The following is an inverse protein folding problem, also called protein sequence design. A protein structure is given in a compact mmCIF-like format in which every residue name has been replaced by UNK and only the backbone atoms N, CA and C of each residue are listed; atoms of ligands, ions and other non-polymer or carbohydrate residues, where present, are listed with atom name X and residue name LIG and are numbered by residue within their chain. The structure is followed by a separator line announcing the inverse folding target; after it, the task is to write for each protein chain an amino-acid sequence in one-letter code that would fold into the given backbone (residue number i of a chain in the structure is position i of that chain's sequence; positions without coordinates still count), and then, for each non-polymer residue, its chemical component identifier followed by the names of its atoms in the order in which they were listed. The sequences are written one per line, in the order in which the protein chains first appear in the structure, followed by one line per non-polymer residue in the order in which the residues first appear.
data_IF_241588632754
#
_entry.id   IF_241588632754
#
_cell.length_a   1.000
_cell.length_b   1.000
_cell.length_c   1.000
_cell.angle_alpha   90.00
_cell.angle_beta   90.00
_cell.angle_gamma   90.00
#
_symmetry.space_group_name_H-M   'P 1'
#
loop_
_entity.id
_entity.type
_entity.pdbx_description
1 polymer ?
#
# COMPACT_ATOMS: atom_id res chain seq x y z
N UNK A 1 4.82 -28.72 16.66
CA UNK A 1 3.85 -27.58 16.89
C UNK A 1 3.47 -26.11 16.21
N UNK A 2 4.87 -25.31 15.41
CA UNK A 2 4.90 -24.76 14.88
C UNK A 2 3.81 -24.73 13.63
N UNK A 3 3.67 -25.76 12.83
CA UNK A 3 2.54 -25.85 11.91
C UNK A 3 0.77 -25.93 12.52
N UNK A 4 0.63 -25.81 13.49
CA UNK A 4 -0.66 -25.41 13.77
C UNK A 4 -1.42 -23.98 13.78
N UNK A 5 -0.20 -23.14 14.17
CA UNK A 5 -0.25 -21.69 14.19
C UNK A 5 -0.17 -20.94 12.79
N UNK A 6 0.42 -21.71 11.74
CA UNK A 6 0.63 -21.14 10.37
C UNK A 6 -0.96 -20.94 9.75
N UNK A 7 -1.57 -20.09 8.98
CA UNK A 7 -2.55 -20.27 8.17
C UNK A 7 -2.35 -19.78 6.87
N UNK A 8 -2.60 -20.68 5.77
CA UNK A 8 -2.74 -20.55 4.72
C UNK A 8 -3.46 -18.87 3.73
N UNK A 9 -2.89 -18.24 4.03
CA UNK A 9 -3.36 -16.84 3.77
C UNK A 9 -3.65 -16.29 2.28
N UNK A 10 -3.11 -17.49 1.19
CA UNK A 10 -3.36 -16.91 -0.25
C UNK A 10 -1.49 -17.29 -0.49
N UNK A 11 -1.28 -16.74 -2.26
CA UNK A 11 -0.22 -16.03 -2.71
C UNK A 11 -0.45 -14.74 -2.97
N UNK A 12 1.25 -14.23 -2.97
CA UNK A 12 1.08 -13.43 -3.68
C UNK A 12 1.25 -12.62 -5.32
N UNK A 13 1.45 -14.13 -6.03
CA UNK A 13 1.82 -14.16 -7.07
C UNK A 13 -0.38 -14.08 -7.62
N UNK A 14 -0.58 -13.45 -8.54
CA UNK A 14 -1.66 -13.58 -9.09
C UNK A 14 -1.74 -14.30 -10.72
N UNK A 15 -3.41 -14.74 -10.03
CA UNK A 15 -3.67 -15.86 -11.57
C UNK A 15 -3.90 -15.26 -12.30
N UNK A 16 -4.37 -13.86 -12.52
CA UNK A 16 -4.16 -13.02 -13.82
C UNK A 16 -3.78 -11.85 -13.63
N UNK A 17 -2.84 -11.39 -15.04
CA UNK A 17 -2.23 -9.95 -14.70
C UNK A 17 -2.25 -9.85 -16.37
N UNK A 18 -2.15 -8.58 -16.42
CA UNK A 18 -1.57 -7.94 -17.97
C UNK A 18 -1.63 -6.48 -18.08
N UNK A 19 -1.60 -5.90 -19.31
CA UNK A 19 -1.74 -4.24 -19.38
C UNK A 19 -2.87 -4.29 -21.01
N UNK A 20 -3.65 -3.37 -20.75
CA UNK A 20 -4.66 -2.87 -21.52
C UNK A 20 -4.46 -1.53 -21.98
N UNK A 21 -3.68 -1.37 -23.24
CA UNK A 21 -3.30 -0.36 -24.08
C UNK A 21 -4.34 0.27 -25.51
N UNK A 22 -5.27 1.31 -25.13
CA UNK A 22 -5.87 2.17 -26.06
C UNK A 22 -5.60 2.97 -26.82
N UNK A 23 -5.66 3.03 -28.15
CA UNK A 23 -5.32 4.39 -28.64
C UNK A 23 -6.34 4.90 -29.42
N UNK A 24 -7.49 6.00 -29.58
CA UNK A 24 -8.31 6.35 -29.64
C UNK A 24 -8.22 7.56 -30.91
N UNK A 25 -8.07 7.96 -32.07
CA UNK A 25 -7.76 8.64 -32.80
C UNK A 25 -8.74 9.36 -33.83
N UNK A 26 -9.18 10.80 -33.60
CA UNK A 26 -10.46 11.35 -34.22
C UNK A 26 -10.04 12.12 -34.53
N UNK A 27 -9.88 12.85 -36.31
CA UNK A 27 -9.15 14.09 -37.23
C UNK A 27 -7.64 14.36 -36.34
N UNK A 28 -7.88 15.89 -35.39
CA UNK A 28 -6.72 16.24 -35.10
C UNK A 28 -6.43 15.64 -33.63
N UNK A 29 -7.59 15.36 -32.82
CA UNK A 29 -7.33 14.29 -31.75
C UNK A 29 -6.65 13.24 -31.57
N UNK A 30 -6.10 12.52 -30.65
CA UNK A 30 -5.35 11.53 -30.26
C UNK A 30 -5.23 11.41 -28.59
N UNK A 31 -6.12 9.98 -28.85
CA UNK A 31 -5.86 9.71 -26.79
C UNK A 31 -5.41 8.47 -26.55
N UNK A 32 -4.65 8.24 -25.44
CA UNK A 32 -4.01 7.22 -25.87
C UNK A 32 -4.02 6.79 -24.19
N UNK A 33 -4.48 5.47 -23.40
CA UNK A 33 -4.68 5.16 -22.43
C UNK A 33 -4.24 3.40 -21.78
N UNK A 34 -2.98 3.51 -20.90
CA UNK A 34 -2.80 2.35 -20.57
C UNK A 34 -3.35 1.72 -19.02
N UNK A 35 -3.73 0.99 -18.84
CA UNK A 35 -4.11 0.54 -17.60
C UNK A 35 -3.26 -1.10 -17.51
N UNK A 36 -3.08 -1.32 -16.27
CA UNK A 36 -2.53 -2.65 -15.63
C UNK A 36 -3.60 -3.04 -14.74
N UNK A 37 -3.27 -4.34 -14.60
CA UNK A 37 -4.36 -5.10 -13.76
C UNK A 37 -3.88 -6.30 -13.28
N UNK A 38 -4.09 -6.75 -12.13
CA UNK A 38 -3.52 -7.75 -11.76
C UNK A 38 -4.55 -8.24 -10.67
N UNK A 39 -4.91 -9.85 -10.74
CA UNK A 39 -6.17 -10.27 -9.57
C UNK A 39 -5.73 -11.86 -9.28
N UNK A 40 -6.29 -11.69 -8.12
CA UNK A 40 -6.40 -13.28 -7.53
C UNK A 40 -4.67 -12.99 -6.47
N UNK A 41 -4.39 -12.67 -6.30
CA UNK A 41 -3.07 -12.47 -5.43
C UNK A 41 -3.31 -11.73 -3.98
N UNK A 42 -2.75 -11.74 -3.15
CA UNK A 42 -2.69 -11.58 -1.91
C UNK A 42 -1.58 -10.84 -1.25
N UNK A 43 -1.78 -9.69 -0.52
CA UNK A 43 -0.44 -8.98 0.04
C UNK A 43 -0.74 -8.75 1.47
N UNK A 44 0.49 -8.71 2.35
CA UNK A 44 0.29 -8.53 3.74
C UNK A 44 0.58 -6.94 3.45
N UNK A 45 -0.40 -5.98 4.52
CA UNK A 45 -0.30 -5.11 4.67
C UNK A 45 1.32 -4.74 5.08
N UNK A 46 2.26 -3.53 5.10
CA UNK A 46 2.87 -2.91 5.87
C UNK A 46 3.14 -2.80 7.34
N UNK A 47 4.16 -3.26 8.00
CA UNK A 47 4.50 -3.31 9.10
C UNK A 47 3.45 -2.20 10.28
N UNK A 48 2.82 -2.75 11.28
CA UNK A 48 2.61 -1.34 12.08
C UNK A 48 3.29 -1.05 12.94
N UNK A 49 3.77 -2.32 13.65
CA UNK A 49 4.35 -2.41 15.21
C UNK A 49 5.61 -2.42 14.81
N UNK A 50 6.33 -2.94 13.76
CA UNK A 50 7.69 -3.01 13.61
C UNK A 50 8.58 -1.51 13.95
N UNK A 51 7.75 -0.14 13.35
CA UNK A 51 8.64 0.87 13.02
C UNK A 51 8.73 1.67 14.56
N UNK A 52 7.92 1.13 15.35
CA UNK A 52 7.43 1.60 16.57
C UNK A 52 7.84 1.01 18.04
N UNK A 53 8.43 -0.75 17.66
CA UNK A 53 8.15 -1.07 18.85
C UNK A 53 9.44 -0.57 19.66
N UNK A 54 10.38 -0.02 19.97
CA UNK A 54 11.18 0.60 20.10
C UNK A 54 10.93 1.90 20.83
N UNK A 55 9.73 2.49 20.52
CA UNK A 55 9.03 3.85 20.73
C UNK A 55 8.52 4.66 19.73
N UNK A 56 7.54 5.53 20.20
CA UNK A 56 7.63 6.40 18.97
C UNK A 56 8.34 7.76 19.07
N UNK A 57 9.11 7.80 17.61
CA UNK A 57 9.27 8.99 17.68
C UNK A 57 8.38 10.29 16.98
N UNK A 58 9.13 11.51 17.68
CA UNK A 58 8.12 12.61 17.39
C UNK A 58 8.10 13.06 15.91
N UNK A 59 9.15 12.47 15.52
CA UNK A 59 9.82 12.20 13.98
C UNK A 59 9.13 11.90 13.16
N UNK A 60 8.44 10.11 13.58
CA UNK A 60 7.99 9.34 12.74
C UNK A 60 6.55 9.41 12.50
N UNK A 61 5.96 9.49 11.32
CA UNK A 61 4.80 8.76 10.91
C UNK A 61 4.17 7.83 11.60
N UNK A 62 3.24 8.07 12.12
CA UNK A 62 2.22 6.38 12.69
C UNK A 62 1.31 6.47 11.55
N UNK A 63 1.00 5.07 11.33
CA UNK A 63 -0.51 4.52 11.00
C UNK A 63 -1.57 5.65 11.40
N UNK A 64 -2.84 5.90 10.70
CA UNK A 64 -3.69 6.12 11.50
C UNK A 64 -4.15 4.80 12.31
N UNK A 65 -4.38 4.19 11.72
CA UNK A 65 -4.89 3.04 12.46
C UNK A 65 -4.60 2.98 13.47
N UNK A 66 -3.45 3.30 14.21
CA UNK A 66 -3.18 3.59 15.90
C UNK A 66 -4.26 4.19 16.63
N UNK A 67 -4.86 4.95 16.20
CA UNK A 67 -6.16 5.67 16.43
C UNK A 67 -7.37 4.79 17.09
N UNK A 68 -7.44 3.83 16.51
CA UNK A 68 -8.41 2.54 16.84
C UNK A 68 -8.03 1.39 17.91
N UNK A 69 -6.23 1.26 18.04
CA UNK A 69 -6.20 0.50 18.96
C UNK A 69 -6.60 0.48 20.64
N UNK A 70 -6.50 -0.95 20.86
CA UNK A 70 -7.00 -1.25 22.28
C UNK A 70 -6.52 -0.15 23.22
N UNK A 71 -6.95 0.35 24.44
CA UNK A 71 -6.80 1.56 25.69
C UNK A 71 -7.17 1.11 26.93
N UNK A 72 -8.51 0.36 26.84
CA UNK A 72 -9.63 0.00 27.60
C UNK A 72 -9.77 -1.34 28.09
N UNK A 73 -10.17 -1.64 28.88
CA UNK A 73 -11.05 -3.62 29.08
C UNK A 73 -12.40 -2.92 28.43
N UNK A 74 -12.44 -3.92 27.36
CA UNK A 74 -13.97 -3.63 26.45
C UNK A 74 -13.46 -3.20 25.06
N UNK A 75 -12.19 -2.76 25.00
CA UNK A 75 -12.19 -2.21 23.49
C UNK A 75 -12.14 -3.60 22.58
N UNK A 76 -11.54 -4.51 23.27
CA UNK A 76 -11.90 -5.82 22.10
C UNK A 76 -12.99 -6.28 21.40
N UNK A 77 -13.79 -5.59 21.81
CA UNK A 77 -15.37 -5.88 21.04
C UNK A 77 -14.72 -4.77 19.81
N UNK A 78 -14.46 -4.00 19.59
CA UNK A 78 -14.30 -2.64 18.83
C UNK A 78 -12.98 -2.95 17.74
N UNK A 79 -12.06 -3.10 18.56
CA UNK A 79 -10.64 -3.39 18.08
C UNK A 79 -9.83 -4.70 17.73
N UNK A 80 -8.98 -5.10 17.25
CA UNK A 80 -8.27 -6.08 16.69
C UNK A 80 -6.63 -5.64 16.81
N UNK A 81 -6.63 -4.05 17.27
CA UNK A 81 -5.33 -3.35 16.75
C UNK A 81 -4.71 -3.62 18.88
N UNK A 82 -3.76 -4.30 18.54
CA UNK A 82 -2.75 -4.65 20.02
C UNK A 82 -2.61 -3.08 20.72
N UNK A 83 -2.59 -2.94 21.90
CA UNK A 83 -2.57 -1.57 23.21
C UNK A 83 -0.55 -1.38 22.60
N UNK A 84 -0.38 0.09 22.55
CA UNK A 84 0.92 0.89 22.31
C UNK A 84 0.85 1.44 24.05
N UNK A 85 2.03 0.58 24.67
CA UNK A 85 2.41 1.30 25.82
C UNK A 85 3.66 1.91 26.59
N UNK A 86 3.36 3.44 26.87
CA UNK A 86 4.58 3.99 27.25
C UNK A 86 5.08 3.26 28.17
N UNK A 87 6.76 3.46 28.37
CA UNK A 87 7.33 3.37 29.94
C UNK A 87 6.89 3.97 31.31
N UNK A 88 6.18 4.87 30.53
CA UNK A 88 6.16 6.23 31.60
C UNK A 88 4.78 5.44 32.10
N UNK A 89 4.01 4.72 31.60
CA UNK A 89 2.70 4.60 32.53
C UNK A 89 3.01 4.06 33.44
N UNK A 90 1.97 3.74 34.59
CA UNK A 90 1.71 3.34 35.51
C UNK A 90 1.67 1.72 35.83
N UNK A 91 1.10 1.39 34.38
CA UNK A 91 1.25 0.02 34.07
C UNK A 91 1.92 -0.98 33.39
N UNK A 92 3.10 0.16 32.94
CA UNK A 92 3.71 -0.66 31.88
C UNK A 92 4.65 -2.11 32.28
N UNK A 93 5.05 -2.05 33.30
CA UNK A 93 5.38 -3.95 34.32
C UNK A 93 4.57 -4.35 33.60
N UNK A 94 3.61 -4.10 34.12
CA UNK A 94 2.22 -5.63 33.88
C UNK A 94 1.92 -5.85 32.62
N UNK A 95 2.02 -4.65 31.73
CA UNK A 95 1.60 -5.42 30.37
C UNK A 95 2.71 -5.62 29.32
N UNK A 96 4.18 -5.22 29.75
CA UNK A 96 5.37 -5.33 29.20
C UNK A 96 5.58 -6.90 29.74
N UNK A 97 5.32 -7.33 30.82
CA UNK A 97 5.72 -9.18 31.05
C UNK A 97 4.93 -9.75 29.49
N UNK A 98 3.31 -9.59 29.59
CA UNK A 98 2.90 -10.28 28.39
C UNK A 98 2.92 -9.79 27.07
N UNK A 99 3.42 -8.56 26.97
CA UNK A 99 3.40 -8.44 25.26
C UNK A 99 4.81 -7.81 24.68
N UNK A 100 5.61 -7.34 25.52
CA UNK A 100 6.89 -7.74 24.45
C UNK A 100 7.97 -8.70 25.08
N UNK A 101 7.78 -9.36 25.93
CA UNK A 101 8.69 -10.56 26.34
C UNK A 101 8.11 -11.69 25.95
N UNK A 102 9.02 -12.79 24.80
CA UNK A 102 8.89 -14.06 24.67
C UNK A 102 8.05 -14.61 25.33
N UNK A 103 6.73 -14.97 25.10
CA UNK A 103 6.02 -16.50 26.34
C UNK A 103 7.06 -17.57 26.50
N UNK A 104 7.45 -18.11 27.72
CA UNK A 104 8.03 -18.90 27.63
C UNK A 104 6.71 -20.39 28.02
N UNK A 105 6.96 -21.60 27.91
CA UNK A 105 5.71 -22.40 28.52
C UNK A 105 6.84 -22.75 30.18
N UNK A 106 5.87 -23.15 31.09
CA UNK A 106 5.84 -23.08 32.60
C UNK A 106 5.84 -24.64 32.53
N UNK A 107 6.36 -25.08 33.81
CA UNK A 107 6.46 -26.47 33.92
C UNK A 107 7.36 -27.46 33.28
N UNK A 108 6.80 -28.49 32.72
CA UNK A 108 8.09 -29.67 32.54
C UNK A 108 8.32 -28.93 31.15
N UNK A 109 7.74 -28.45 30.79
CA UNK A 109 8.04 -27.88 28.97
C UNK A 109 8.97 -26.45 29.58
N UNK A 110 9.31 -25.91 30.39
CA UNK A 110 9.43 -24.64 30.91
C UNK A 110 11.33 -24.50 30.44
N UNK A 111 11.44 -23.27 29.67
CA UNK A 111 12.49 -23.25 28.39
C UNK A 111 12.05 -23.35 27.36
N UNK A 112 11.29 -24.15 27.06
CA UNK A 112 10.91 -24.51 25.21
C UNK A 112 9.95 -22.62 25.10
N UNK A 113 10.31 -21.84 24.27
CA UNK A 113 9.47 -20.41 24.09
C UNK A 113 8.52 -21.30 23.35
N UNK A 114 7.43 -20.52 23.71
CA UNK A 114 5.74 -21.06 23.24
C UNK A 114 5.68 -20.23 22.24
N UNK A 115 6.19 -18.66 21.83
CA UNK A 115 6.36 -17.81 20.69
C UNK A 115 7.64 -17.23 21.33
N UNK A 116 8.54 -16.99 20.06
CA UNK A 116 9.52 -16.57 19.71
C UNK A 116 9.47 -14.93 19.29
N UNK A 117 8.02 -14.44 19.01
CA UNK A 117 7.63 -13.00 18.40
C UNK A 117 6.88 -12.74 19.52
N UNK A 118 7.51 -11.26 19.78
CA UNK A 118 5.96 -10.84 21.06
C UNK A 118 4.61 -10.40 19.88
N UNK A 119 3.46 -9.92 20.96
CA UNK A 119 2.76 -9.74 20.27
C UNK A 119 2.20 -8.67 19.46
N UNK A 120 2.76 -7.77 19.22
CA UNK A 120 2.88 -6.68 18.10
C UNK A 120 3.69 -7.49 16.57
N UNK A 121 4.76 -7.99 16.86
CA UNK A 121 4.83 -8.80 15.89
C UNK A 121 4.08 -10.17 15.21
N UNK A 122 3.71 -10.85 16.13
CA UNK A 122 2.78 -11.97 15.98
C UNK A 122 1.67 -10.70 15.33
N UNK A 123 0.98 -9.86 15.19
CA UNK A 123 0.24 -8.98 15.19
C UNK A 123 0.44 -8.95 13.52
N UNK A 124 1.22 -8.28 13.14
CA UNK A 124 1.80 -7.94 12.37
C UNK A 124 2.20 -8.82 11.14
N UNK A 125 2.54 -10.37 11.45
CA UNK A 125 2.85 -11.39 10.94
C UNK A 125 1.51 -11.88 10.35
N UNK A 126 0.10 -11.74 11.07
CA UNK A 126 -0.82 -12.37 11.14
C UNK A 126 -1.75 -12.19 10.13
N UNK A 127 -2.35 -13.74 9.72
CA UNK A 127 -3.75 -13.16 8.75
C UNK A 127 -4.44 -12.35 8.85
N UNK A 128 -4.78 -11.62 9.61
CA UNK A 128 -5.65 -9.79 9.70
C UNK A 128 -4.98 -8.97 8.96
N UNK A 129 -3.60 -9.27 8.58
CA UNK A 129 -2.57 -8.30 7.80
C UNK A 129 -2.46 -7.92 6.42
N UNK A 130 -3.42 -9.58 6.11
CA UNK A 130 -3.13 -10.14 4.90
C UNK A 130 -4.64 -9.68 3.95
N UNK A 131 -4.65 -8.97 2.94
CA UNK A 131 -6.13 -8.22 2.17
C UNK A 131 -5.43 -8.73 0.79
N UNK A 132 -6.71 -8.06 0.14
CA UNK A 132 -6.72 -8.67 -1.64
C UNK A 132 -6.07 -7.88 -2.06
N UNK A 133 -4.49 -8.01 -2.65
CA UNK A 133 -3.77 -8.18 -3.93
C UNK A 133 -4.42 -6.94 -5.26
N UNK A 134 -5.85 -7.40 -5.40
CA UNK A 134 -6.26 -7.21 -6.89
C UNK A 134 -6.43 -5.58 -7.19
N UNK A 135 -6.18 -5.61 -7.96
CA UNK A 135 -6.18 -3.72 -8.87
C UNK A 135 -6.14 -3.57 -10.20
N UNK A 136 -6.70 -2.74 -10.62
CA UNK A 136 -6.59 -1.32 -11.59
C UNK A 136 -5.96 -1.02 -11.83
N UNK A 137 -5.29 -0.31 -12.57
CA UNK A 137 -4.24 1.26 -12.60
C UNK A 137 -4.18 1.64 -13.51
N UNK A 138 -4.75 3.31 -13.86
CA UNK A 138 -4.28 3.81 -15.13
C UNK A 138 -3.09 4.13 -14.84
N UNK A 139 -2.09 3.34 -15.97
CA UNK A 139 -0.43 3.77 -15.55
C UNK A 139 -0.31 4.78 -16.24
N UNK A 140 -0.72 5.42 -17.42
CA UNK A 140 -0.74 6.29 -18.29
C UNK A 140 -1.59 6.73 -19.17
N UNK A 141 -1.75 8.14 -19.02
CA UNK A 141 -2.99 8.67 -20.08
C UNK A 141 -2.09 9.89 -20.98
N UNK A 142 -2.47 9.66 -22.07
CA UNK A 142 -1.64 10.45 -23.13
C UNK A 142 -2.54 11.58 -24.32
N UNK A 143 -2.95 12.89 -23.69
CA UNK A 143 -3.81 13.27 -24.84
C UNK A 143 -3.06 14.56 -25.59
N UNK A 144 -3.51 14.22 -26.67
CA UNK A 144 -2.76 15.22 -27.98
C UNK A 144 -3.72 15.80 -29.11
N UNK A 145 -3.57 17.36 -29.56
CA UNK A 145 -4.00 17.44 -29.91
C UNK A 145 -3.16 18.85 -31.18
N UNK A 146 -3.34 18.24 -32.26
CA UNK A 146 -2.65 18.51 -33.71
C UNK A 146 -3.15 19.46 -34.13
N UNK A 147 -2.52 21.06 -34.48
CA UNK A 147 -3.62 22.57 -34.62
C UNK A 147 -4.09 22.19 -36.48
N UNK A 148 -5.13 22.27 -36.57
CA UNK A 148 -5.31 22.30 -38.01
C UNK A 148 -4.33 23.19 -39.11
N UNK A 149 -4.60 22.30 -40.21
CA UNK A 149 -3.69 23.29 -41.23
C UNK A 149 -4.37 24.53 -41.84
N UNK A 150 -5.83 24.75 -41.65
CA UNK A 150 -5.96 26.22 -41.62
C UNK A 150 -5.46 27.06 -40.68
N UNK A 151 -5.70 26.93 -39.58
CA UNK A 151 -5.10 27.70 -38.49
C UNK A 151 -3.56 27.71 -38.79
N UNK A 152 -2.68 27.27 -39.19
CA UNK A 152 -1.01 27.24 -39.40
C UNK A 152 -0.94 28.07 -40.40
N UNK A 153 -1.59 28.03 -40.99
CA UNK A 153 -1.69 29.48 -42.50
C UNK A 153 -1.49 30.71 -41.82
N UNK A 154 -2.01 30.88 -41.02
CA UNK A 154 -1.71 32.32 -40.35
C UNK A 154 -0.83 32.62 -39.25
N UNK A 155 0.15 31.51 -39.68
CA UNK A 155 1.71 31.64 -38.74
C UNK A 155 3.11 31.14 -39.46
N UNK A 156 4.06 31.26 -38.76
CA UNK A 156 5.06 30.81 -39.25
C UNK A 156 5.14 29.46 -38.82
N UNK A 157 4.45 28.96 -38.39
CA UNK A 157 4.69 27.32 -37.83
C UNK A 157 4.16 26.38 -39.26
N UNK A 158 5.01 25.52 -39.09
CA UNK A 158 4.71 24.31 -40.20
C UNK A 158 3.43 23.08 -39.15
N UNK A 159 4.36 22.85 -38.37
CA UNK A 159 3.50 21.99 -37.28
C UNK A 159 3.12 22.95 -35.35
N UNK A 160 1.69 22.65 -35.12
CA UNK A 160 1.66 22.74 -33.86
C UNK A 160 1.14 21.84 -32.88
N UNK A 161 1.33 21.25 -32.02
CA UNK A 161 0.54 20.28 -31.78
C UNK A 161 0.98 20.94 -29.51
N UNK A 162 -0.12 20.25 -29.21
CA UNK A 162 -0.26 20.59 -27.79
C UNK A 162 -0.19 19.23 -27.11
N UNK A 163 0.00 18.56 -26.13
CA UNK A 163 0.13 17.06 -25.24
C UNK A 163 -0.02 17.78 -24.05
N UNK A 164 -1.01 16.79 -23.15
CA UNK A 164 -1.14 16.56 -21.57
C UNK A 164 -0.80 15.04 -21.49
N UNK A 165 -0.12 14.71 -20.91
CA UNK A 165 0.41 13.34 -20.15
C UNK A 165 0.07 13.41 -18.77
N UNK A 166 -0.20 12.21 -18.63
CA UNK A 166 -0.18 12.16 -17.07
C UNK A 166 0.33 10.36 -17.07
N UNK A 167 0.68 10.27 -15.59
CA UNK A 167 1.19 9.04 -14.87
C UNK A 167 0.95 8.51 -13.95
N UNK A 168 0.43 7.52 -13.43
CA UNK A 168 -0.01 6.87 -12.22
C UNK A 168 -0.79 7.49 -11.69
N UNK A 169 -2.53 7.91 -12.78
CA UNK A 169 -3.42 8.41 -12.24
C UNK A 169 -4.43 7.83 -11.42
N UNK A 170 -4.79 6.90 -11.28
CA UNK A 170 -5.23 6.41 -9.96
C UNK A 170 -5.19 5.03 -10.20
N UNK A 171 -5.18 4.45 -8.74
CA UNK A 171 -5.26 2.68 -9.14
C UNK A 171 -6.58 2.54 -7.51
N UNK A 172 -7.61 1.60 -8.75
CA UNK A 172 -8.63 0.87 -8.03
C UNK A 172 -7.64 0.05 -6.94
N UNK A 173 -8.01 -0.51 -6.00
CA UNK A 173 -7.96 -1.51 -5.06
C UNK A 173 -8.59 -1.69 -3.88
N UNK A 174 -8.49 -2.81 -2.80
CA UNK A 174 -9.09 -3.03 -1.58
C UNK A 174 -9.26 -1.66 -1.06
N UNK A 175 -10.31 -1.40 -0.22
CA UNK A 175 -9.67 -0.47 0.95
C UNK A 175 -9.28 -0.35 1.79
N UNK A 176 -9.11 -1.98 2.44
CA UNK A 176 -7.92 -2.11 3.75
C UNK A 176 -6.39 -1.82 3.14
N UNK A 177 -6.02 -1.90 1.99
CA UNK A 177 -5.20 -1.12 1.96
C UNK A 177 -4.24 0.25 2.05
N UNK A 178 -5.47 0.97 2.61
CA UNK A 178 -5.43 2.78 2.84
C UNK A 178 -4.44 3.55 2.23
N UNK A 179 -4.21 3.37 1.05
CA UNK A 179 -3.13 4.26 0.15
C UNK A 179 -1.91 3.50 0.13
N UNK A 180 -1.97 2.07 0.62
CA UNK A 180 -0.74 1.05 0.38
C UNK A 180 -0.79 0.62 -1.18
N UNK A 181 0.30 1.03 -2.39
CA UNK A 181 0.24 0.67 -3.36
C UNK A 181 0.30 -1.11 -3.66
N UNK A 182 -0.51 -1.42 -4.26
CA UNK A 182 -0.75 -2.88 -4.31
C UNK A 182 0.40 -3.77 -4.96
N UNK A 183 0.65 -2.91 -6.43
CA UNK A 183 1.95 -3.24 -7.09
C UNK A 183 3.21 -3.06 -6.24
N UNK A 184 3.18 -1.95 -5.26
CA UNK A 184 4.94 -2.60 -4.23
C UNK A 184 4.48 -3.15 -3.49
N UNK A 185 3.57 -3.97 -3.08
CA UNK A 185 3.29 -5.37 -1.94
C UNK A 185 4.57 -5.93 -1.91
N UNK A 186 5.10 -6.47 -1.01
CA UNK A 186 6.17 -7.25 -0.68
C UNK A 186 7.18 -6.78 -0.44
N UNK A 187 7.75 -5.25 -0.49
CA UNK A 187 9.12 -5.09 -0.20
C UNK A 187 9.01 -4.73 1.77
N UNK A 188 9.90 -4.96 2.41
CA UNK A 188 9.70 -4.92 3.91
C UNK A 188 9.50 -3.56 4.22
N UNK A 189 10.11 -2.46 3.54
CA UNK A 189 9.59 -1.10 3.48
C UNK A 189 8.64 -0.31 3.55
N UNK A 190 7.94 0.30 3.60
CA UNK A 190 6.86 1.27 3.59
C UNK A 190 6.68 2.13 2.36
N UNK A 191 7.01 2.25 1.26
CA UNK A 191 7.35 2.50 0.02
C UNK A 191 6.49 3.56 -0.14
N UNK A 192 7.04 4.81 -0.44
CA UNK A 192 5.98 5.91 -0.90
C UNK A 192 5.15 5.55 -2.22
N UNK A 193 3.70 5.78 -1.49
CA UNK A 193 2.43 5.31 -2.97
C UNK A 193 2.90 6.53 -4.02
N UNK A 194 3.23 5.77 -5.23
CA UNK A 194 3.79 6.46 -6.33
C UNK A 194 2.64 7.38 -6.73
N UNK A 195 2.92 8.56 -6.57
CA UNK A 195 2.09 9.84 -6.77
C UNK A 195 1.88 9.81 -8.21
N UNK A 196 0.50 10.29 -8.49
CA UNK A 196 0.41 10.95 -10.11
C UNK A 196 1.31 12.32 -10.86
N UNK A 197 1.63 11.94 -11.63
CA UNK A 197 2.33 12.92 -12.46
C UNK A 197 2.12 13.67 -13.73
N UNK A 198 2.07 14.68 -13.78
CA UNK A 198 1.27 15.73 -15.01
C UNK A 198 2.64 16.40 -15.98
N UNK A 199 1.93 16.13 -17.04
CA UNK A 199 2.68 17.29 -18.07
C UNK A 199 2.35 17.72 -19.35
N UNK A 200 2.78 18.98 -19.52
CA UNK A 200 1.87 19.70 -20.52
C UNK A 200 3.45 19.78 -21.46
N UNK A 201 3.15 19.40 -22.68
CA UNK A 201 3.92 19.60 -24.14
C UNK A 201 3.27 20.36 -24.58
N UNK A 202 4.26 21.22 -25.14
CA UNK A 202 3.59 21.84 -26.62
C UNK A 202 5.23 21.65 -27.62
N UNK A 203 4.75 21.08 -28.96
CA UNK A 203 5.82 21.06 -30.21
C UNK A 203 5.09 21.74 -31.11
N UNK A 204 6.24 22.72 -31.37
CA UNK A 204 6.09 23.80 -32.54
C UNK A 204 7.70 23.27 -33.77
N UNK A 205 7.08 23.50 -35.00
CA UNK A 205 7.96 23.17 -36.05
C UNK A 205 7.81 24.43 -37.38
N UNK A 206 9.09 24.85 -37.56
CA UNK A 206 9.00 25.92 -38.38
C UNK A 206 9.25 25.49 -40.17
#
# INVERSE_FOLDING_TARGET
MVPMILVNSGTRDPKFSGDLNNTFTYKNWSLSLNFSYSLGSKVRLFEMYGPIINGISAAANVREEFLDRWQVPGDEKYTVYPLIISPSSPDYEHYRLHYSAPQRAVGPNSGVPAFANNVWQMYDDSDLRVVSGNYLKLQSLSFSYRLNDRLLRKTPFTQLSISFNTHNCFTISAKELRGQDPSQAGFADAGLSIRPSYTIGLNVSF
#
